data_IF_953626836318
#
_entry.id   IF_953626836318
#
_cell.length_a   1.000
_cell.length_b   1.000
_cell.length_c   1.000
_cell.angle_alpha   90.00
_cell.angle_beta   90.00
_cell.angle_gamma   90.00
#
_symmetry.space_group_name_H-M   'P 1'
#
loop_
_entity.id
_entity.type
_entity.pdbx_description
1 polymer ?
#
# COMPACT_ATOMS: atom_id res chain seq x y z
N UNK A 1 -12.44 -11.98 -19.22
CA UNK A 1 -12.31 -11.67 -17.77
C UNK A 1 -13.08 -10.38 -17.43
N UNK A 2 -13.87 -10.25 -16.34
CA UNK A 2 -13.70 -8.97 -15.71
C UNK A 2 -13.00 -8.44 -15.03
N UNK A 3 -12.37 -7.15 -15.07
CA UNK A 3 -11.17 -6.62 -14.55
C UNK A 3 -11.50 -6.68 -13.12
N UNK A 4 -10.96 -6.75 -11.85
CA UNK A 4 -10.66 -6.82 -10.45
C UNK A 4 -11.22 -4.95 -10.22
N UNK A 5 -11.44 -4.90 -9.17
CA UNK A 5 -12.45 -4.01 -8.70
C UNK A 5 -12.59 -3.58 -7.16
N UNK A 6 -11.98 -3.33 -6.38
CA UNK A 6 -11.50 -3.06 -4.74
C UNK A 6 -12.71 -2.61 -4.14
N UNK A 7 -13.30 -1.18 -4.64
CA UNK A 7 -14.24 -0.53 -4.34
C UNK A 7 -15.86 -1.21 -4.51
N UNK A 8 -16.06 -2.15 -5.30
CA UNK A 8 -16.95 -3.49 -5.38
C UNK A 8 -16.92 -4.26 -4.68
N UNK A 9 -16.10 -4.75 -4.08
CA UNK A 9 -15.38 -5.80 -3.15
C UNK A 9 -15.73 -5.33 -1.61
N UNK A 10 -15.65 -3.87 -1.56
CA UNK A 10 -16.24 -3.38 -0.71
C UNK A 10 -17.47 -3.22 0.06
N UNK A 11 -18.27 -3.12 -1.15
CA UNK A 11 -20.02 -2.62 -1.30
C UNK A 11 -20.16 -4.46 -1.04
N UNK A 12 -19.59 -5.18 -1.99
CA UNK A 12 -20.06 -6.77 -1.82
C UNK A 12 -19.18 -7.77 -1.40
N UNK A 13 -19.51 -7.83 -0.25
CA UNK A 13 -18.69 -9.40 0.19
C UNK A 13 -19.23 -10.65 -0.25
N UNK A 14 -20.07 -10.81 -0.99
CA UNK A 14 -19.77 -12.18 -1.79
C UNK A 14 -18.60 -12.23 -2.72
N UNK A 15 -19.24 -11.06 -3.86
CA UNK A 15 -18.13 -10.55 -4.95
C UNK A 15 -16.68 -10.32 -4.55
N UNK A 16 -16.25 -10.10 -3.25
CA UNK A 16 -14.89 -9.94 -2.88
C UNK A 16 -14.54 -11.49 -2.26
N UNK A 17 -15.54 -12.37 -1.81
CA UNK A 17 -15.41 -13.86 -1.51
C UNK A 17 -14.82 -14.65 -2.75
N UNK A 18 -15.77 -14.22 -4.08
CA UNK A 18 -15.77 -15.32 -4.93
C UNK A 18 -14.12 -14.99 -5.48
N UNK A 19 -13.97 -13.30 -5.68
CA UNK A 19 -12.39 -13.08 -6.23
C UNK A 19 -11.08 -13.77 -5.36
N UNK A 20 -11.69 -13.38 -3.95
CA UNK A 20 -10.63 -14.32 -3.01
C UNK A 20 -10.38 -16.07 -3.42
N UNK A 21 -11.38 -16.90 -3.44
CA UNK A 21 -11.64 -17.96 -3.47
C UNK A 21 -11.12 -18.31 -5.08
N UNK A 22 -10.88 -17.42 -6.05
CA UNK A 22 -10.14 -17.23 -7.21
C UNK A 22 -8.49 -17.47 -7.30
N UNK A 23 -8.29 -16.15 -5.96
CA UNK A 23 -7.52 -16.07 -5.93
C UNK A 23 -6.55 -17.40 -5.48
N UNK A 24 -7.20 -18.12 -4.04
CA UNK A 24 -6.79 -19.05 -3.78
C UNK A 24 -6.33 -20.44 -4.63
N UNK A 25 -7.71 -20.38 -5.66
CA UNK A 25 -7.51 -21.57 -6.43
C UNK A 25 -6.11 -21.36 -7.62
N UNK A 26 -5.86 -20.14 -7.62
CA UNK A 26 -4.75 -19.70 -8.15
C UNK A 26 -3.56 -19.58 -7.41
N UNK A 27 -3.51 -19.86 -6.67
CA UNK A 27 -2.16 -19.66 -5.50
C UNK A 27 -1.60 -18.49 -5.45
N UNK A 28 -2.31 -17.58 -5.82
CA UNK A 28 -2.00 -16.42 -5.53
C UNK A 28 -1.82 -15.94 -4.33
N UNK A 29 -2.76 -16.62 -3.66
CA UNK A 29 -2.57 -16.71 -2.00
C UNK A 29 -2.52 -18.08 -1.68
N UNK A 30 -1.74 -18.26 -0.63
CA UNK A 30 -1.59 -19.45 -0.17
C UNK A 30 -0.77 -19.87 1.23
N UNK A 31 -1.19 -20.73 1.92
CA UNK A 31 -0.86 -20.79 3.04
C UNK A 31 0.83 -20.90 3.35
N UNK A 32 1.11 -20.26 4.57
CA UNK A 32 2.26 -20.54 5.17
C UNK A 32 2.67 -19.96 6.57
N UNK A 33 3.86 -20.26 6.70
CA UNK A 33 4.50 -19.98 8.41
C UNK A 33 4.05 -18.36 8.56
N UNK A 34 3.70 -18.09 9.93
CA UNK A 34 3.56 -16.66 10.32
C UNK A 34 4.83 -16.06 10.68
N UNK A 35 5.05 -15.35 9.54
CA UNK A 35 5.99 -14.11 9.03
C UNK A 35 5.71 -12.96 9.96
N UNK A 36 5.09 -12.99 10.27
CA UNK A 36 4.07 -11.33 10.43
C UNK A 36 4.99 -9.95 11.14
N UNK A 37 5.78 -11.06 11.64
CA UNK A 37 6.89 -9.92 12.35
C UNK A 37 7.96 -9.77 11.46
N UNK A 38 8.37 -10.50 10.49
CA UNK A 38 9.40 -10.51 9.19
C UNK A 38 8.93 -9.38 8.32
N UNK A 39 7.48 -9.23 8.28
CA UNK A 39 6.96 -8.15 6.74
C UNK A 39 6.66 -7.04 7.77
N UNK A 40 6.10 -6.95 9.05
CA UNK A 40 6.35 -5.64 9.35
C UNK A 40 7.56 -4.98 9.90
N UNK A 41 8.45 -5.84 10.42
CA UNK A 41 10.21 -5.30 9.91
C UNK A 41 10.67 -4.38 8.68
N UNK A 42 9.96 -5.16 7.51
CA UNK A 42 10.53 -4.79 6.23
C UNK A 42 9.64 -3.71 6.04
N UNK A 43 8.39 -3.52 6.45
CA UNK A 43 8.06 -2.39 6.63
C UNK A 43 8.17 -1.04 6.75
N UNK A 44 8.88 -1.16 8.12
CA UNK A 44 9.49 -0.19 9.04
C UNK A 44 10.78 -0.08 8.21
N UNK A 45 11.51 -0.87 7.68
CA UNK A 45 12.67 -0.39 7.06
C UNK A 45 12.64 0.35 5.66
N UNK A 46 11.52 0.22 5.28
CA UNK A 46 10.76 0.73 3.97
C UNK A 46 10.63 2.33 4.32
N UNK A 47 9.68 2.54 5.77
CA UNK A 47 9.19 3.93 6.28
C UNK A 47 11.05 4.68 6.68
N UNK A 48 11.75 3.92 7.51
CA UNK A 48 13.19 4.60 7.99
C UNK A 48 13.50 5.43 6.44
N UNK A 49 13.76 4.22 5.42
CA UNK A 49 14.44 4.79 4.57
C UNK A 49 13.29 6.21 3.77
N UNK A 50 12.15 5.61 3.57
CA UNK A 50 11.14 6.77 2.51
C UNK A 50 11.98 8.32 3.54
N UNK A 51 11.56 8.38 5.36
CA UNK A 51 11.81 9.09 5.72
C UNK A 51 13.05 9.82 5.50
N UNK A 52 13.73 9.25 5.40
CA UNK A 52 15.50 9.69 5.23
C UNK A 52 15.57 10.44 3.86
N UNK A 53 14.84 9.75 2.94
CA UNK A 53 15.41 10.52 1.77
C UNK A 53 14.29 11.59 1.29
N UNK A 54 13.19 11.31 2.38
CA UNK A 54 11.99 12.88 2.19
C UNK A 54 12.97 14.08 2.94
N UNK A 55 13.92 13.68 3.87
CA UNK A 55 14.39 14.74 4.49
C UNK A 55 15.84 15.58 4.21
N UNK A 56 16.36 14.46 2.98
CA UNK A 56 17.27 14.76 2.02
C UNK A 56 16.90 15.20 0.84
N UNK A 57 16.13 15.94 0.53
CA UNK A 57 15.90 16.59 -0.80
C UNK A 57 16.44 17.65 -1.28
N UNK A 58 17.26 18.41 -0.07
CA UNK A 58 17.37 19.67 -0.27
C UNK A 58 19.31 19.21 -0.88
N UNK A 59 19.80 18.37 -0.32
CA UNK A 59 21.21 17.54 -0.17
C UNK A 59 21.27 17.09 -2.05
N UNK A 60 19.81 16.17 -1.87
CA UNK A 60 19.79 15.51 -3.31
C UNK A 60 19.94 16.38 -4.72
N UNK A 61 18.92 17.91 -4.19
CA UNK A 61 19.26 18.47 -5.16
C UNK A 61 20.29 19.47 -5.76
N UNK A 62 20.87 19.52 -4.50
CA UNK A 62 22.35 19.84 -4.83
C UNK A 62 23.45 18.97 -5.85
N UNK A 63 23.13 17.94 -5.48
CA UNK A 63 23.92 16.88 -6.24
C UNK A 63 23.32 16.67 -7.37
N UNK A 64 22.45 16.70 -8.01
CA UNK A 64 21.79 16.14 -9.32
C UNK A 64 20.73 17.23 -9.56
N UNK A 65 20.49 18.16 -9.44
CA UNK A 65 19.67 19.47 -9.66
C UNK A 65 18.32 18.80 -10.08
N UNK A 66 17.88 18.19 -9.14
CA UNK A 66 16.51 17.41 -9.31
C UNK A 66 16.14 17.00 -8.17
N UNK A 67 14.84 16.56 -7.58
CA UNK A 67 13.88 16.20 -6.44
C UNK A 67 13.73 15.18 -6.56
N UNK A 68 13.57 14.22 -5.39
CA UNK A 68 13.50 12.66 -5.64
C UNK A 68 11.74 12.19 -5.22
N UNK A 69 10.61 13.42 -4.77
CA UNK A 69 9.64 13.20 -4.05
C UNK A 69 9.16 11.89 -4.45
N UNK A 70 8.96 11.61 -5.85
CA UNK A 70 8.37 9.98 -6.58
C UNK A 70 9.34 9.08 -5.83
N UNK A 71 10.11 9.11 -5.86
CA UNK A 71 10.93 7.62 -5.06
C UNK A 71 10.73 7.87 -3.19
N UNK A 72 10.49 8.96 -2.74
CA UNK A 72 9.81 9.13 -1.65
C UNK A 72 9.00 8.24 -1.18
N UNK A 73 7.77 8.81 -2.25
CA UNK A 73 6.02 8.55 -2.37
C UNK A 73 6.01 6.82 -2.59
N UNK A 74 6.88 6.24 -3.16
CA UNK A 74 6.99 5.17 -3.88
C UNK A 74 7.62 3.76 -2.60
N UNK A 75 8.66 4.59 -2.03
CA UNK A 75 9.12 3.93 -0.85
C UNK A 75 8.19 3.83 0.38
N UNK A 76 7.17 4.82 0.26
CA UNK A 76 6.42 4.69 1.38
C UNK A 76 5.19 3.95 1.08
N UNK A 77 4.67 3.55 -0.60
CA UNK A 77 3.97 2.82 -0.98
C UNK A 77 4.34 1.14 -0.34
N UNK A 78 5.42 1.18 -0.77
CA UNK A 78 6.23 -0.44 -0.40
C UNK A 78 5.94 -0.83 1.33
N UNK A 79 6.22 0.52 2.17
CA UNK A 79 6.12 0.34 3.59
C UNK A 79 4.44 -0.41 4.06
N UNK A 80 3.37 0.85 2.99
CA UNK A 80 1.97 0.07 3.46
C UNK A 80 1.89 -1.33 2.60
N UNK A 81 2.02 -1.87 1.58
CA UNK A 81 2.34 -3.20 1.23
C UNK A 81 2.62 -4.29 1.64
N UNK A 82 4.12 -4.07 2.46
CA UNK A 82 4.55 -4.94 3.32
C UNK A 82 3.70 -4.87 5.06
N UNK A 83 3.17 -3.75 5.49
CA UNK A 83 2.25 -3.82 6.52
C UNK A 83 1.33 -4.84 5.73
N UNK A 84 0.59 -4.62 4.75
CA UNK A 84 -0.41 -5.26 4.45
C UNK A 84 -0.05 -6.66 4.33
N UNK A 85 0.93 -7.22 3.59
CA UNK A 85 1.17 -9.03 4.11
C UNK A 85 1.72 -9.17 5.14
N UNK A 86 1.99 -8.33 6.14
CA UNK A 86 2.07 -9.21 7.63
C UNK A 86 0.43 -9.00 8.40
N UNK A 87 -0.24 -8.39 7.43
CA UNK A 87 -1.88 -9.20 7.76
C UNK A 87 -2.09 -10.23 7.50
N UNK A 88 -1.90 -10.24 6.29
CA UNK A 88 -2.15 -11.89 5.33
C UNK A 88 -1.24 -12.88 6.68
N UNK A 89 -0.11 -12.62 6.95
CA UNK A 89 0.31 -13.53 7.11
C UNK A 89 0.36 -13.84 8.88
N UNK A 90 -0.48 -12.98 9.55
CA UNK A 90 -1.04 -12.91 10.55
C UNK A 90 -1.67 -14.26 10.67
N UNK A 91 -2.85 -14.39 9.36
CA UNK A 91 -3.59 -15.21 9.53
C UNK A 91 -3.81 -16.81 8.96
N UNK A 92 -1.52 -16.57 8.67
CA UNK A 92 -0.98 -17.83 8.03
C UNK A 92 -1.14 -17.95 6.48
N UNK A 93 -1.37 -16.94 6.04
CA UNK A 93 -0.95 -16.84 4.50
C UNK A 93 -0.01 -15.85 3.85
N UNK A 94 0.47 -16.20 2.79
CA UNK A 94 1.63 -15.43 1.69
C UNK A 94 0.44 -15.46 0.57
N UNK A 95 0.58 -13.87 0.13
CA UNK A 95 -0.16 -13.19 -0.58
C UNK A 95 1.33 -13.04 -1.86
N UNK A 96 1.31 -13.32 -3.28
CA UNK A 96 1.99 -13.45 -4.67
C UNK A 96 1.50 -11.81 -5.48
N UNK A 97 0.80 -11.11 -5.49
CA UNK A 97 0.39 -10.10 -5.77
C UNK A 97 -0.53 -9.34 -4.88
N UNK A 98 -0.28 -7.80 -5.53
CA UNK A 98 -0.82 -6.47 -4.55
C UNK A 98 -2.10 -6.64 -4.84
N UNK A 99 -3.60 -7.19 -5.96
CA UNK A 99 -4.75 -7.31 -5.97
C UNK A 99 -5.12 -8.49 -5.01
N UNK A 100 -4.31 -10.10 -5.39
CA UNK A 100 -4.93 -10.70 -4.12
C UNK A 100 -4.41 -10.35 -2.81
N UNK A 101 -3.23 -9.59 -2.26
CA UNK A 101 -3.18 -8.82 -1.26
C UNK A 101 -4.52 -7.84 -0.58
N UNK A 102 -5.03 -6.98 -1.58
CA UNK A 102 -5.81 -6.45 -1.13
C UNK A 102 -7.28 -6.88 -0.64
N UNK A 103 -7.34 -7.49 -1.94
CA UNK A 103 -8.86 -8.77 -1.44
C UNK A 103 -8.57 -9.57 -0.21
N UNK A 104 -8.28 -10.23 -0.02
CA UNK A 104 -7.83 -10.58 1.17
C UNK A 104 -7.93 -10.03 2.40
N UNK A 105 -7.26 -8.84 2.52
CA UNK A 105 -7.35 -7.73 3.60
C UNK A 105 -8.78 -7.34 3.65
N UNK A 106 -9.84 -6.98 2.84
CA UNK A 106 -10.77 -6.68 2.65
C UNK A 106 -11.81 -7.90 3.02
N UNK A 107 -11.93 -8.85 2.63
CA UNK A 107 -12.45 -9.68 2.89
C UNK A 107 -12.01 -10.53 4.58
N UNK A 108 -11.11 -10.55 5.19
CA UNK A 108 -10.59 -10.86 5.55
C UNK A 108 -10.41 -9.81 7.20
N UNK A 109 -10.54 -8.59 6.88
CA UNK A 109 -10.18 -7.91 7.89
C UNK A 109 -11.51 -6.46 7.92
N UNK A 110 -11.89 -6.24 6.39
CA UNK A 110 -12.61 -5.03 6.44
C UNK A 110 -14.79 -5.11 6.78
N UNK A 111 -14.27 -7.04 6.01
CA UNK A 111 -15.95 -7.49 6.40
C UNK A 111 -16.16 -8.53 7.40
N UNK A 112 -14.53 -9.09 7.99
CA UNK A 112 -14.53 -9.27 9.46
C UNK A 112 -14.94 -8.57 10.51
N UNK A 113 -15.41 -9.04 11.67
CA UNK A 113 -15.18 -8.04 12.83
C UNK A 113 -13.93 -7.54 13.29
N UNK A 114 -13.66 -6.50 12.64
CA UNK A 114 -12.02 -5.94 12.33
C UNK A 114 -11.90 -4.46 12.43
N UNK A 115 -10.69 -4.17 12.66
CA UNK A 115 -10.23 -2.65 13.27
C UNK A 115 -10.01 -1.75 11.92
N UNK A 116 -9.87 -2.43 10.53
CA UNK A 116 -9.50 -1.92 9.39
C UNK A 116 -11.04 -1.09 8.44
N UNK A 117 -10.53 -0.07 8.33
CA UNK A 117 -11.79 0.49 8.19
C UNK A 117 -11.55 1.26 6.49
N UNK A 118 -12.95 1.57 5.58
CA UNK A 118 -12.62 1.97 4.33
C UNK A 118 -11.55 3.24 4.01
N UNK A 119 -10.96 4.01 4.76
CA UNK A 119 -9.76 4.81 4.50
C UNK A 119 -8.63 4.30 4.53
N UNK A 120 -8.40 3.13 5.46
CA UNK A 120 -7.25 2.02 5.42
C UNK A 120 -7.51 1.21 4.04
N UNK A 121 -8.01 0.90 3.70
CA UNK A 121 -8.39 0.01 2.90
C UNK A 121 -8.17 0.86 1.29
N UNK A 122 -8.14 2.27 1.12
CA UNK A 122 -7.63 3.58 0.22
C UNK A 122 -6.38 3.40 0.25
N UNK A 123 -5.80 3.90 1.35
CA UNK A 123 -4.09 3.95 1.28
C UNK A 123 -3.90 2.61 1.05
N UNK A 124 -4.57 1.58 1.07
CA UNK A 124 -3.50 0.32 0.87
C UNK A 124 -3.26 -0.37 -1.00
N UNK A 125 -4.93 0.41 -1.63
CA UNK A 125 -5.30 0.50 -2.88
C UNK A 125 -4.31 1.77 -3.47
N UNK A 126 -4.37 2.89 -3.20
CA UNK A 126 -3.54 3.78 -3.64
C UNK A 126 -1.63 3.09 -3.81
N UNK A 127 -1.42 1.90 -2.48
CA UNK A 127 -0.18 1.58 -2.84
C UNK A 127 0.46 0.99 -4.08
N UNK A 128 -1.04 0.43 -4.44
CA UNK A 128 -1.23 -0.66 -5.39
C UNK A 128 -1.31 -0.24 -6.58
N UNK A 129 -2.06 0.86 -7.01
CA UNK A 129 -1.77 1.09 -8.40
C UNK A 129 -1.20 1.89 -8.99
N UNK A 130 0.21 2.27 -8.14
CA UNK A 130 0.89 2.91 -8.75
C UNK A 130 2.12 2.20 -8.78
N UNK A 131 2.13 0.27 -8.59
CA UNK A 131 3.01 -0.40 -9.21
C UNK A 131 2.39 -1.62 -10.64
N UNK A 132 1.11 -1.08 -10.91
CA UNK A 132 1.01 -1.99 -11.55
C UNK A 132 1.30 -0.64 -12.88
N UNK A 133 1.89 -1.35 -13.65
CA UNK A 133 2.66 -0.78 -14.58
C UNK A 133 1.18 0.03 -15.72
N UNK A 134 0.31 -0.78 -15.86
CA UNK A 134 -0.83 -0.71 -16.46
C UNK A 134 -1.79 0.26 -16.43
N UNK A 135 -1.60 0.65 -14.80
CA UNK A 135 -2.64 1.79 -14.55
C UNK A 135 -1.54 3.03 -14.01
N UNK A 136 -0.33 2.93 -14.12
CA UNK A 136 0.66 4.01 -14.55
C UNK A 136 0.07 5.05 -15.53
N UNK A 137 -0.27 4.45 -16.58
CA UNK A 137 -0.89 5.00 -18.03
C UNK A 137 -2.31 5.68 -17.82
N UNK A 138 -2.67 5.10 -16.65
CA UNK A 138 -4.29 5.78 -16.37
C UNK A 138 -4.15 6.87 -15.45
N UNK A 139 -3.22 6.62 -14.70
CA UNK A 139 -2.82 8.19 -13.50
C UNK A 139 -2.51 9.56 -13.77
N UNK A 140 -3.34 9.69 -15.26
CA UNK A 140 -3.61 11.08 -15.99
C UNK A 140 -3.93 11.74 -14.99
N UNK A 141 -4.65 11.77 -14.07
CA UNK A 141 -4.84 12.64 -13.02
C UNK A 141 -3.82 13.37 -12.48
N UNK A 142 -2.79 12.50 -11.65
CA UNK A 142 -1.55 12.77 -11.36
C UNK A 142 -0.79 13.82 -12.19
N UNK A 143 -0.40 13.32 -13.81
CA UNK A 143 0.22 13.81 -14.40
C UNK A 143 -0.53 15.41 -14.49
N UNK A 144 -1.68 15.84 -15.04
CA UNK A 144 -2.86 16.65 -15.08
C UNK A 144 -2.39 17.82 -13.51
N UNK A 145 -2.45 16.93 -12.29
CA UNK A 145 -2.21 18.07 -11.51
C UNK A 145 -0.59 18.50 -11.14
N UNK A 146 0.52 17.83 -11.79
CA UNK A 146 1.33 18.20 -11.74
C UNK A 146 1.74 19.52 -12.64
N UNK A 147 1.26 19.62 -13.78
CA UNK A 147 1.40 20.07 -14.69
C UNK A 147 1.29 21.91 -14.88
N UNK A 148 1.17 21.89 -13.55
CA UNK A 148 0.93 24.00 -13.76
C UNK A 148 1.79 23.96 -12.56
N UNK A 149 3.05 24.31 -13.07
CA UNK A 149 4.09 25.43 -12.77
C UNK A 149 4.32 25.54 -11.01
N UNK A 150 3.90 24.27 -10.12
CA UNK A 150 3.95 24.72 -8.77
C UNK A 150 4.61 22.76 -8.83
N UNK A 151 5.06 22.29 -8.97
CA UNK A 151 5.55 20.99 -9.40
C UNK A 151 6.21 20.22 -8.04
N UNK A 152 7.21 21.46 -7.31
CA UNK A 152 8.33 20.78 -6.55
C UNK A 152 7.32 20.84 -4.62
N UNK A 153 6.55 22.28 -4.94
CA UNK A 153 5.67 22.39 -3.58
C UNK A 153 4.50 21.02 -3.37
N UNK A 154 3.86 20.70 -4.56
CA UNK A 154 2.69 20.12 -4.86
C UNK A 154 3.65 18.46 -4.49
N UNK A 155 4.32 18.01 -5.32
CA UNK A 155 5.26 16.83 -4.77
C UNK A 155 5.62 16.54 -3.27
N UNK A 156 5.73 17.64 -2.63
CA UNK A 156 6.74 17.45 -1.39
C UNK A 156 4.89 17.74 -0.51
N UNK A 157 3.78 18.47 -0.62
CA UNK A 157 2.93 18.14 0.05
C UNK A 157 2.28 16.46 0.18
N UNK A 158 2.28 16.22 -1.28
CA UNK A 158 1.92 14.71 -1.31
C UNK A 158 2.87 13.73 -0.94
N UNK A 159 4.50 13.74 -0.99
CA UNK A 159 5.13 13.22 0.09
C UNK A 159 4.75 13.09 1.51
N UNK A 160 4.64 14.33 1.82
CA UNK A 160 3.83 14.59 3.38
C UNK A 160 2.69 14.17 3.53
N UNK A 161 1.43 14.13 3.04
CA UNK A 161 0.18 13.66 2.88
C UNK A 161 0.67 11.83 3.17
N UNK A 162 1.23 11.43 2.29
CA UNK A 162 1.64 10.06 1.67
C UNK A 162 2.55 9.30 3.22
N UNK A 163 3.21 10.46 3.67
CA UNK A 163 4.24 10.00 5.00
C UNK A 163 2.96 9.71 5.81
N UNK A 164 2.04 10.49 6.15
CA UNK A 164 0.87 10.50 7.64
C UNK A 164 0.10 9.56 7.24
N UNK A 165 -0.06 9.25 6.35
CA UNK A 165 -1.23 7.69 6.12
C UNK A 165 -0.58 6.80 6.27
N UNK A 166 0.75 6.40 5.91
CA UNK A 166 1.66 5.56 5.94
C UNK A 166 1.98 5.19 7.79
N UNK A 167 2.47 6.38 8.28
CA UNK A 167 2.92 6.06 9.90
C UNK A 167 1.19 6.14 10.89
N UNK A 168 -0.01 6.48 10.45
CA UNK A 168 -0.89 6.01 10.68
C UNK A 168 -1.20 4.58 10.69
N UNK A 169 -1.06 4.06 8.98
CA UNK A 169 -1.58 2.69 8.67
C UNK A 169 -0.75 1.80 9.46
N UNK A 170 0.85 2.24 9.49
CA UNK A 170 1.77 0.67 10.32
C UNK A 170 1.96 0.96 11.64
N UNK A 171 0.92 2.30 12.32
CA UNK A 171 0.58 2.45 14.26
C UNK A 171 -0.60 1.34 14.00
N UNK A 172 -1.64 1.42 13.25
CA UNK A 172 -2.90 0.18 13.17
C UNK A 172 -2.69 -1.21 12.79
N UNK A 173 -1.58 -1.12 12.30
CA UNK A 173 -1.20 -2.44 11.91
C UNK A 173 -0.28 -3.35 12.95
N UNK A 174 0.52 -2.48 13.64
CA UNK A 174 1.48 -2.64 14.61
C UNK A 174 -0.02 -3.67 15.62
N UNK A 175 -1.03 -2.59 15.86
CA UNK A 175 -1.88 -2.86 17.10
C UNK A 175 -2.57 -4.10 16.76
N UNK A 176 -2.82 -4.49 15.59
CA UNK A 176 -3.78 -5.43 15.21
C UNK A 176 -2.72 -6.98 15.38
N UNK A 177 -1.57 -6.57 14.75
CA UNK A 177 -0.30 -7.72 15.18
C UNK A 177 0.43 -7.79 16.05
N UNK A 178 0.17 -7.14 17.44
CA UNK A 178 0.00 -7.34 18.83
C UNK A 178 1.43 -7.19 18.85
N UNK A 179 2.34 -6.37 18.32
CA UNK A 179 3.72 -6.77 18.20
C UNK A 179 4.16 -5.04 19.29
N UNK A 180 5.14 -5.86 20.01
CA UNK A 180 5.89 -4.82 21.12
C UNK A 180 6.63 -3.70 20.52
#
# INVERSE_FOLDING_TARGET
MKKPNWRKWIKNKEDCKNWLDSYLKKEMIAESDKEKKMYYNKSMHNLNLANWLNEKQDVLKELFDENFYDWVITVYYYSVYHASLALVSMLGYKSRSHMSTLCFIIYNYYHGESEIKEDDIKIIAESIDKEDIDVIAESKSLRERASYNIHETFEKELADDVKNKTVKFLEKTRTILEIE
#
